data_IF_150392622467
#
_entry.id   IF_150392622467
#
_cell.length_a   1.000
_cell.length_b   1.000
_cell.length_c   1.000
_cell.angle_alpha   90.00
_cell.angle_beta   90.00
_cell.angle_gamma   90.00
#
_symmetry.space_group_name_H-M   'P 1'
#
loop_
_entity.id
_entity.type
_entity.pdbx_description
1 polymer ?
#
# COMPACT_ATOMS: atom_id res chain seq x y z
N UNK A 1 13.12 -2.58 1.10
CA UNK A 1 14.17 -2.50 -0.38
C UNK A 1 13.29 -1.49 -1.11
N UNK A 2 14.18 -0.69 -1.85
CA UNK A 2 14.21 0.25 -3.35
C UNK A 2 14.18 -0.70 -4.35
N UNK A 3 13.14 -0.47 -5.39
CA UNK A 3 13.73 -1.89 -6.14
C UNK A 3 14.71 -1.30 -6.99
N UNK A 4 15.35 -1.90 -8.19
CA UNK A 4 15.72 -1.48 -9.71
C UNK A 4 14.64 -1.00 -10.57
N UNK A 5 14.59 0.32 -10.88
CA UNK A 5 13.95 0.45 -11.59
C UNK A 5 13.68 0.09 -12.77
N UNK A 6 14.44 -0.83 -13.23
CA UNK A 6 13.76 -1.48 -14.79
C UNK A 6 13.21 -2.62 -13.76
N UNK A 7 13.36 -3.34 -12.99
CA UNK A 7 12.64 -4.78 -12.06
C UNK A 7 10.78 -3.60 -12.06
N UNK A 8 11.15 -3.03 -11.50
CA UNK A 8 9.81 -2.53 -10.85
C UNK A 8 9.00 -2.08 -12.46
N UNK A 9 9.31 -1.44 -13.80
CA UNK A 9 8.96 -0.98 -15.10
C UNK A 9 8.87 -2.34 -14.96
N UNK A 10 9.38 -3.52 -15.35
CA UNK A 10 8.93 -4.87 -16.02
C UNK A 10 7.88 -5.18 -14.87
N UNK A 11 7.82 -5.22 -13.87
CA UNK A 11 6.57 -5.65 -12.92
C UNK A 11 5.15 -4.80 -12.91
N UNK A 12 5.02 -3.48 -13.73
CA UNK A 12 3.87 -2.72 -14.13
C UNK A 12 3.61 -3.11 -15.23
N UNK A 13 4.56 -3.36 -15.95
CA UNK A 13 4.41 -4.00 -17.81
C UNK A 13 3.53 -4.94 -17.42
N UNK A 14 4.01 -5.72 -16.35
CA UNK A 14 3.51 -7.30 -16.51
C UNK A 14 1.91 -7.52 -16.05
N UNK A 15 2.25 -6.60 -15.07
CA UNK A 15 1.04 -6.30 -14.46
C UNK A 15 -0.13 -5.94 -14.90
N UNK A 16 -0.02 -4.65 -15.76
CA UNK A 16 -0.76 -4.56 -16.72
C UNK A 16 -1.54 -5.29 -17.80
N UNK A 17 -0.46 -5.77 -18.81
CA UNK A 17 -0.97 -6.52 -19.64
C UNK A 17 -1.51 -8.16 -18.96
N UNK A 18 -1.29 -8.40 -17.76
CA UNK A 18 -2.25 -9.60 -17.31
C UNK A 18 -3.73 -8.82 -16.48
N UNK A 19 -3.72 -7.86 -16.15
CA UNK A 19 -5.06 -7.08 -16.05
C UNK A 19 -5.87 -6.76 -17.59
N UNK A 20 -5.22 -6.23 -18.36
CA UNK A 20 -5.99 -6.00 -19.40
C UNK A 20 -5.88 -7.93 -20.15
N UNK A 21 -5.74 -8.55 -20.38
CA UNK A 21 -5.80 -10.03 -20.69
C UNK A 21 -6.66 -10.42 -19.69
N UNK A 22 -7.01 -10.45 -18.73
CA UNK A 22 -8.00 -10.56 -17.80
C UNK A 22 -9.92 -9.76 -18.12
N UNK A 23 -9.33 -8.55 -18.87
CA UNK A 23 -11.06 -8.19 -19.42
C UNK A 23 -10.75 -6.73 -18.88
N UNK A 24 -9.69 -6.10 -18.38
CA UNK A 24 -9.91 -4.72 -17.79
C UNK A 24 -9.48 -3.56 -18.65
N UNK A 25 -10.26 -3.01 -19.19
CA UNK A 25 -10.08 -1.99 -20.08
C UNK A 25 -9.21 -0.45 -19.49
N UNK A 26 -7.46 -0.96 -19.65
CA UNK A 26 -6.67 -0.52 -19.26
C UNK A 26 -6.03 0.64 -20.63
N UNK A 27 -6.10 1.61 -20.16
CA UNK A 27 -5.88 2.41 -21.25
C UNK A 27 -4.24 2.53 -22.31
N UNK A 28 -4.07 2.57 -23.13
CA UNK A 28 -3.20 2.62 -23.87
C UNK A 28 -2.08 3.64 -23.56
N UNK A 29 -1.64 4.21 -22.55
CA UNK A 29 -1.09 5.56 -22.51
C UNK A 29 0.69 5.17 -22.35
N UNK A 30 1.45 5.67 -23.09
CA UNK A 30 2.70 6.22 -23.10
C UNK A 30 3.61 6.27 -21.79
N UNK A 31 4.54 5.94 -21.14
CA UNK A 31 5.49 6.28 -20.12
C UNK A 31 5.46 8.06 -19.93
N UNK A 32 4.88 8.24 -19.20
CA UNK A 32 5.08 9.85 -19.09
C UNK A 32 6.60 10.36 -18.17
N UNK A 33 7.44 11.24 -18.34
CA UNK A 33 9.18 11.32 -18.16
C UNK A 33 8.70 11.32 -16.52
N UNK A 34 9.21 10.97 -15.64
CA UNK A 34 9.49 10.81 -14.28
C UNK A 34 9.66 12.75 -13.91
N UNK A 35 8.14 12.48 -13.27
CA UNK A 35 8.00 13.96 -12.36
C UNK A 35 8.79 13.97 -11.32
N UNK A 36 9.11 15.61 -10.27
CA UNK A 36 9.60 15.37 -9.07
C UNK A 36 8.35 15.35 -8.44
N UNK A 37 8.72 14.83 -7.57
CA UNK A 37 7.85 14.93 -6.11
C UNK A 37 7.26 16.08 -5.47
N UNK A 38 6.47 16.79 -5.07
CA UNK A 38 5.67 18.18 -5.18
C UNK A 38 7.06 18.10 -3.25
N UNK A 39 7.14 19.54 -3.09
CA UNK A 39 8.24 19.64 -1.85
C UNK A 39 7.44 19.46 -0.73
N UNK A 40 6.24 20.01 -0.51
CA UNK A 40 5.62 19.78 0.55
C UNK A 40 5.65 17.92 0.48
N UNK A 41 5.50 17.18 -0.47
CA UNK A 41 5.36 15.73 0.40
C UNK A 41 6.38 15.60 1.49
N UNK A 42 7.81 15.95 1.24
CA UNK A 42 8.92 16.07 2.07
C UNK A 42 8.32 16.54 3.44
N UNK A 43 8.12 17.50 3.35
CA UNK A 43 7.63 18.45 4.56
C UNK A 43 6.55 17.88 5.16
N UNK A 44 5.49 17.27 4.72
CA UNK A 44 4.01 16.18 5.40
C UNK A 44 4.52 15.22 6.22
N UNK A 45 5.68 13.95 5.66
CA UNK A 45 6.31 13.28 5.64
C UNK A 45 7.41 13.13 6.93
N UNK A 46 8.26 14.50 6.93
CA UNK A 46 9.72 15.02 7.63
C UNK A 46 10.86 13.65 6.93
N UNK A 47 10.41 13.59 6.03
CA UNK A 47 11.93 13.11 4.77
C UNK A 47 12.46 13.91 4.23
N UNK A 48 13.94 13.71 3.99
CA UNK A 48 14.54 14.42 3.32
C UNK A 48 14.65 14.54 1.88
N UNK A 49 14.47 13.04 1.37
CA UNK A 49 14.18 12.60 0.16
C UNK A 49 13.19 12.12 -0.04
N UNK A 50 12.60 11.74 -1.23
CA UNK A 50 11.21 10.79 -2.10
C UNK A 50 12.41 10.23 -2.64
N UNK A 51 12.01 8.54 -3.09
CA UNK A 51 12.72 7.88 -3.71
C UNK A 51 12.22 8.02 -4.99
N UNK A 52 13.19 7.73 -6.04
CA UNK A 52 13.06 7.84 -7.23
C UNK A 52 11.87 6.97 -7.98
N UNK A 53 11.40 5.80 -7.74
CA UNK A 53 10.26 4.76 -8.03
C UNK A 53 8.84 5.48 -7.60
N UNK A 54 9.23 5.95 -6.44
CA UNK A 54 7.28 6.55 -6.01
C UNK A 54 7.29 7.54 -7.11
N UNK A 55 8.60 8.49 -7.48
CA UNK A 55 8.29 9.69 -8.42
C UNK A 55 7.64 9.27 -9.84
N UNK A 56 8.50 8.00 -10.30
CA UNK A 56 8.07 7.64 -11.68
C UNK A 56 6.71 6.65 -11.46
N UNK A 57 6.43 6.18 -10.23
CA UNK A 57 5.59 5.29 -10.42
C UNK A 57 4.37 6.43 -10.33
N UNK A 58 4.42 7.29 -9.74
CA UNK A 58 3.24 8.70 -9.67
C UNK A 58 2.98 9.17 -11.03
N UNK A 59 4.56 9.43 -11.99
CA UNK A 59 4.06 10.28 -13.46
C UNK A 59 3.33 9.38 -14.12
N UNK A 60 3.07 7.62 -14.16
CA UNK A 60 2.77 6.82 -15.02
C UNK A 60 1.14 7.30 -15.01
N UNK A 61 0.71 8.38 -14.91
CA UNK A 61 -0.85 8.48 -15.22
C UNK A 61 -2.01 7.53 -15.11
N UNK A 62 -1.73 6.77 -13.32
CA UNK A 62 -2.76 6.02 -13.56
C UNK A 62 -4.31 6.35 -13.68
N UNK A 63 -4.66 6.09 -14.47
CA UNK A 63 -6.23 6.48 -14.54
C UNK A 63 -6.81 6.66 -13.14
N UNK A 64 -7.77 7.25 -12.60
CA UNK A 64 -8.57 7.63 -11.67
C UNK A 64 -9.81 6.79 -12.13
N UNK A 65 -9.49 5.25 -11.99
CA UNK A 65 -10.44 4.05 -12.06
C UNK A 65 -9.92 2.69 -11.26
N UNK A 66 -10.91 2.16 -10.89
CA UNK A 66 -10.80 1.09 -10.30
C UNK A 66 -9.79 -0.27 -10.66
N UNK A 67 -8.43 0.16 -11.11
CA UNK A 67 -7.63 -0.80 -11.55
C UNK A 67 -7.15 -1.35 -10.78
N UNK A 68 -6.67 -1.67 -9.76
CA UNK A 68 -6.19 -2.65 -8.40
C UNK A 68 -7.02 -4.11 -8.32
N UNK A 69 -6.47 -4.99 -7.58
CA UNK A 69 -7.64 -6.15 -7.01
C UNK A 69 -8.61 -5.23 -6.01
N UNK A 70 -9.82 -5.75 -5.73
CA UNK A 70 -11.19 -5.19 -5.37
C UNK A 70 -10.96 -3.76 -5.41
N UNK A 71 -11.09 -3.55 -6.73
CA UNK A 71 -11.76 -2.02 -7.57
C UNK A 71 -10.38 -1.00 -6.86
N UNK A 72 -9.32 -1.65 -5.71
CA UNK A 72 -8.64 -0.42 -4.93
C UNK A 72 -7.83 1.07 -6.47
N UNK A 73 -7.08 1.81 -5.90
CA UNK A 73 -6.64 2.87 -6.36
C UNK A 73 -5.32 3.60 -6.32
N UNK A 74 -4.68 3.78 -7.14
CA UNK A 74 -3.38 4.94 -6.78
C UNK A 74 -3.60 6.18 -6.02
N UNK A 75 -2.88 6.43 -4.68
CA UNK A 75 -3.47 7.49 -4.25
C UNK A 75 -2.82 8.60 -4.95
N UNK A 76 -3.12 9.94 -5.22
CA UNK A 76 -2.34 10.62 -5.79
C UNK A 76 -1.27 11.99 -4.78
N UNK A 77 -0.07 12.46 -5.09
CA UNK A 77 0.30 12.97 -4.22
C UNK A 77 -0.12 14.12 -2.95
N UNK A 78 -0.49 14.06 -1.82
CA UNK A 78 -0.94 14.96 -0.74
C UNK A 78 -0.23 16.18 -1.00
N UNK A 79 -1.38 16.54 -1.16
CA UNK A 79 -1.61 18.25 -0.84
C UNK A 79 -1.20 19.08 0.20
N UNK A 80 -1.73 18.22 1.14
CA UNK A 80 -1.73 19.05 2.60
C UNK A 80 -1.94 18.19 3.95
N UNK A 81 -1.63 18.44 5.12
CA UNK A 81 -1.36 17.54 6.14
C UNK A 81 -2.88 16.62 6.69
N UNK A 82 -4.08 16.49 5.90
CA UNK A 82 -4.50 15.69 6.05
C UNK A 82 -4.21 14.26 5.48
N UNK A 83 -3.53 14.10 4.65
CA UNK A 83 -2.74 13.13 4.23
C UNK A 83 -2.52 12.11 5.49
N UNK A 84 -1.74 12.18 6.58
CA UNK A 84 -1.63 12.09 8.00
C UNK A 84 -2.54 11.12 8.60
N UNK A 85 -3.85 11.45 8.53
CA UNK A 85 -4.90 10.89 8.80
C UNK A 85 -4.92 9.34 8.57
N UNK A 86 -4.95 8.97 7.71
CA UNK A 86 -4.77 7.44 6.99
C UNK A 86 -3.52 6.80 7.61
N UNK A 87 -2.56 7.26 8.73
CA UNK A 87 -2.00 6.87 9.10
C UNK A 87 -2.35 6.78 10.87
N UNK A 88 -3.18 7.38 11.02
CA UNK A 88 -3.95 6.71 12.20
C UNK A 88 -3.93 5.51 12.84
N UNK A 89 -3.80 4.25 11.75
CA UNK A 89 -3.89 3.28 11.75
C UNK A 89 -2.03 2.37 12.47
N UNK A 90 -1.06 3.05 12.02
CA UNK A 90 0.28 2.62 12.06
C UNK A 90 0.85 2.40 13.74
N UNK A 91 0.28 1.55 14.22
CA UNK A 91 0.75 1.13 15.73
C UNK A 91 1.79 0.22 15.38
N UNK A 92 2.64 0.03 16.72
CA UNK A 92 3.55 -0.63 16.78
C UNK A 92 4.56 -0.85 15.43
N UNK A 93 4.58 0.25 14.93
CA UNK A 93 5.40 0.14 13.63
C UNK A 93 6.73 0.27 13.81
N UNK A 94 8.25 -0.79 13.01
CA UNK A 94 9.50 -0.76 13.83
C UNK A 94 10.16 0.81 12.78
N UNK A 95 9.25 1.73 12.66
CA UNK A 95 9.97 3.26 12.34
C UNK A 95 8.85 4.07 12.24
N UNK A 96 9.39 5.26 12.18
CA UNK A 96 8.33 5.99 12.81
C UNK A 96 7.16 6.29 12.01
N UNK A 97 6.23 6.78 12.13
CA UNK A 97 4.75 6.42 11.75
C UNK A 97 4.56 7.55 10.52
N UNK A 98 5.20 8.66 10.75
CA UNK A 98 5.50 9.91 9.88
C UNK A 98 6.03 9.49 8.45
N UNK A 99 7.24 8.73 8.61
CA UNK A 99 7.64 7.84 7.89
C UNK A 99 7.53 7.16 6.52
N UNK A 100 5.92 7.31 6.15
CA UNK A 100 5.09 6.55 5.71
C UNK A 100 3.91 7.18 4.42
N UNK A 101 3.97 6.88 3.42
CA UNK A 101 2.95 7.26 2.41
C UNK A 101 1.74 6.71 2.04
N UNK A 102 0.88 6.59 2.54
CA UNK A 102 -0.35 6.00 2.21
C UNK A 102 -0.46 5.96 0.16
N UNK A 103 -0.33 4.83 -0.35
CA UNK A 103 0.10 4.82 -1.92
C UNK A 103 -1.36 4.19 -2.80
N UNK A 104 -1.93 3.15 -1.76
CA UNK A 104 -2.91 2.32 -2.65
C UNK A 104 -4.23 2.42 -1.08
N UNK A 105 -5.07 2.71 -1.73
CA UNK A 105 -6.70 2.60 -1.18
C UNK A 105 -7.52 1.28 -1.60
N UNK A 106 -7.94 0.80 -0.59
CA UNK A 106 -8.54 -0.44 -1.30
C UNK A 106 -10.35 -0.31 -0.03
N UNK A 107 -11.12 -0.84 -0.38
CA UNK A 107 -12.37 -0.71 0.80
C UNK A 107 -11.91 -1.30 2.25
N UNK A 108 -11.18 -1.88 1.98
CA UNK A 108 -11.26 -2.72 3.80
C UNK A 108 -9.55 -2.52 3.91
N UNK A 109 -8.55 -2.02 3.13
CA UNK A 109 -6.96 -1.90 3.59
C UNK A 109 -6.45 -0.77 2.85
N UNK A 110 -5.46 -0.33 3.33
CA UNK A 110 -4.65 0.76 3.21
C UNK A 110 -2.99 0.11 2.81
N UNK A 111 -2.52 0.54 1.80
CA UNK A 111 -0.81 -0.02 1.52
C UNK A 111 -0.10 1.48 1.68
N UNK A 112 0.55 1.57 2.59
CA UNK A 112 1.74 2.61 2.57
C UNK A 112 3.11 1.94 2.19
N UNK A 113 4.09 3.04 1.58
CA UNK A 113 5.21 2.73 1.33
C UNK A 113 6.41 3.86 2.25
N UNK A 114 7.14 2.94 2.59
CA UNK A 114 8.01 3.47 3.63
C UNK A 114 8.98 3.93 3.15
N UNK A 115 9.67 5.71 3.31
CA UNK A 115 10.00 6.71 2.77
C UNK A 115 11.51 6.52 3.32
N UNK A 116 11.75 6.14 4.65
CA UNK A 116 13.24 6.65 5.28
C UNK A 116 13.40 5.31 5.99
N UNK A 117 14.52 5.24 6.35
CA UNK A 117 15.28 4.48 7.05
C UNK A 117 15.98 2.95 6.51
N UNK A 118 15.94 2.03 7.56
CA UNK A 118 16.22 0.26 7.07
C UNK A 118 14.91 -0.48 5.84
N UNK A 119 13.93 0.36 6.40
CA UNK A 119 12.65 -0.03 6.14
C UNK A 119 12.13 0.54 4.42
N UNK A 120 13.08 1.26 4.13
CA UNK A 120 12.59 2.06 2.82
C UNK A 120 12.14 0.83 1.85
N UNK A 121 11.18 1.62 0.83
CA UNK A 121 10.57 0.76 -0.08
C UNK A 121 9.81 -0.24 0.54
N UNK A 122 9.84 -0.60 1.50
CA UNK A 122 8.63 -1.95 1.73
C UNK A 122 7.15 -1.52 1.42
N UNK A 123 6.48 -2.04 1.36
CA UNK A 123 5.20 -1.59 1.59
C UNK A 123 4.40 -2.52 2.66
N UNK A 124 3.65 -1.87 3.54
CA UNK A 124 3.50 -2.10 4.53
C UNK A 124 1.48 -1.89 4.67
N UNK A 125 0.82 -2.70 4.72
CA UNK A 125 -0.47 -2.73 5.16
C UNK A 125 -1.32 -3.14 6.10
N UNK A 126 -2.14 -2.04 6.29
CA UNK A 126 -3.15 -1.87 7.25
C UNK A 126 -4.67 -2.01 6.85
N UNK A 127 -5.30 -2.56 7.72
CA UNK A 127 -7.09 -2.75 8.11
C UNK A 127 -7.82 -1.79 8.46
N UNK A 128 -8.62 -1.15 7.48
CA UNK A 128 -9.73 -0.34 8.30
C UNK A 128 -10.87 -0.89 8.89
N UNK A 129 -10.54 -0.78 9.90
CA UNK A 129 -11.18 -1.49 11.61
C UNK A 129 -10.94 -1.27 12.44
N UNK A 130 -11.92 -0.60 13.04
CA UNK A 130 -12.07 0.59 14.20
C UNK A 130 -11.23 -0.18 15.36
N UNK A 131 -11.31 -1.84 15.24
CA UNK A 131 -10.31 -2.64 16.32
C UNK A 131 -9.43 -3.77 15.62
N UNK A 132 -8.97 -3.15 14.59
CA UNK A 132 -8.01 -3.82 13.65
C UNK A 132 -6.53 -3.24 14.01
N UNK A 133 -5.83 -3.72 14.85
CA UNK A 133 -4.16 -2.85 15.14
C UNK A 133 -3.24 -3.89 14.07
N UNK A 134 -3.66 -4.21 13.07
CA UNK A 134 -3.21 -5.29 11.74
C UNK A 134 -2.02 -4.42 10.84
N UNK A 135 -0.96 -3.46 11.61
CA UNK A 135 -0.25 -3.08 10.77
C UNK A 135 1.04 -4.27 10.36
N UNK A 136 1.07 -4.43 9.33
CA UNK A 136 2.21 -5.43 8.35
C UNK A 136 2.81 -5.25 7.54
N UNK A 137 3.99 -5.86 7.62
CA UNK A 137 4.78 -6.13 6.01
C UNK A 137 3.89 -6.68 4.89
N UNK A 138 2.99 -6.14 4.16
CA UNK A 138 2.73 -6.56 3.01
C UNK A 138 3.82 -7.46 2.07
N UNK A 139 4.15 -6.53 1.51
CA UNK A 139 6.14 -6.94 0.94
C UNK A 139 7.08 -6.14 1.30
N UNK A 140 8.09 -6.52 0.80
CA UNK A 140 9.93 -6.23 0.65
C UNK A 140 10.22 -5.40 -0.33
N UNK A 141 8.84 -4.86 -1.29
CA UNK A 141 9.26 -3.85 -2.73
C UNK A 141 7.76 -3.71 -2.76
N UNK A 142 8.09 -2.80 -3.96
CA UNK A 142 6.75 -2.48 -4.88
C UNK A 142 6.82 -3.37 -5.96
N UNK A 143 7.88 -3.84 -6.86
CA UNK A 143 7.69 -4.41 -7.50
C UNK A 143 6.91 -6.38 -7.05
N UNK A 144 7.76 -6.32 -6.31
CA UNK A 144 7.37 -7.71 -5.57
C UNK A 144 5.71 -7.74 -5.27
N UNK A 145 5.11 -6.77 -4.83
CA UNK A 145 3.92 -6.65 -4.66
C UNK A 145 2.59 -6.53 -6.10
N UNK A 146 3.34 -6.24 -7.25
CA UNK A 146 3.16 -6.09 -8.20
C UNK A 146 2.84 -7.69 -9.10
N UNK A 147 4.13 -8.16 -8.82
CA UNK A 147 4.31 -9.94 -9.34
C UNK A 147 3.35 -10.43 -8.54
N UNK A 148 2.95 -10.77 -7.05
CA UNK A 148 1.98 -11.46 -6.52
C UNK A 148 0.64 -11.16 -6.84
N UNK A 149 0.30 -9.66 -7.43
CA UNK A 149 -1.10 -9.50 -8.09
C UNK A 149 -0.61 -9.81 -9.36
N UNK A 150 0.11 -9.93 -10.09
CA UNK A 150 0.21 -10.76 -11.41
C UNK A 150 -0.27 -12.07 -11.47
N UNK A 151 0.57 -12.57 -10.45
CA UNK A 151 0.79 -14.30 -10.07
C UNK A 151 -1.19 -14.78 -9.75
N UNK A 152 -1.63 -13.59 -9.18
CA UNK A 152 -3.12 -14.17 -8.76
C UNK A 152 -3.77 -13.94 -9.91
N UNK A 153 -3.30 -13.14 -10.50
CA UNK A 153 -4.56 -12.72 -12.16
C UNK A 153 -4.27 -14.16 -13.11
N UNK A 154 -3.13 -14.37 -12.80
CA UNK A 154 -2.44 -15.86 -13.60
C UNK A 154 -3.01 -17.12 -13.12
N UNK A 155 -3.16 -17.31 -11.91
CA UNK A 155 -3.84 -18.26 -11.32
C UNK A 155 -5.35 -18.41 -10.97
N UNK A 156 -5.70 -17.39 -11.65
CA UNK A 156 -7.25 -17.03 -11.50
C UNK A 156 -8.34 -16.64 -10.51
N UNK A 157 -7.06 -16.05 -8.83
CA UNK A 157 -7.47 -15.80 -7.74
C UNK A 157 -8.09 -14.14 -8.40
N UNK A 158 -7.64 -13.79 -8.84
CA UNK A 158 -7.66 -12.29 -9.41
C UNK A 158 -8.88 -12.52 -10.91
N UNK A 159 -10.09 -12.55 -10.47
CA UNK A 159 -10.75 -12.40 -11.73
C UNK A 159 -11.41 -11.31 -12.01
N UNK A 160 -11.59 -10.37 -13.19
CA UNK A 160 -12.67 -9.38 -13.72
C UNK A 160 -13.68 -9.73 -13.85
N UNK A 161 -15.10 -8.67 -12.76
CA UNK A 161 -16.19 -8.77 -12.68
C UNK A 161 -17.02 -7.98 -13.81
N UNK A 162 -16.74 -8.28 -14.72
CA UNK A 162 -17.44 -7.30 -16.18
C UNK A 162 -18.82 -7.14 -16.22
N UNK A 163 -19.82 -8.23 -15.20
CA UNK A 163 -21.18 -7.21 -15.41
C UNK A 163 -21.89 -6.34 -14.39
N UNK A 164 -21.27 -6.25 -13.35
CA UNK A 164 -21.73 -5.58 -12.25
C UNK A 164 -20.86 -4.52 -11.49
N UNK A 165 -19.37 -4.64 -11.57
CA UNK A 165 -18.54 -4.12 -10.84
C UNK A 165 -17.36 -3.24 -11.91
N UNK A 166 -17.22 -3.84 -13.22
CA UNK A 166 -16.16 -3.78 -14.10
C UNK A 166 -14.92 -3.55 -13.65
N UNK A 167 -14.30 -4.10 -13.18
CA UNK A 167 -13.20 -3.93 -11.84
C UNK A 167 -12.92 -5.63 -11.55
N UNK A 168 -11.25 -5.47 -11.23
CA UNK A 168 -10.72 -7.33 -10.79
C UNK A 168 -11.35 -7.49 -9.52
N UNK A 169 -11.33 -8.57 -8.93
CA UNK A 169 -11.82 -9.10 -8.02
C UNK A 169 -11.50 -10.15 -7.68
N UNK A 170 -10.90 -10.13 -5.33
CA UNK A 170 -10.93 -11.58 -5.29
C UNK A 170 -11.77 -12.31 -4.64
N UNK A 171 -12.27 -13.72 -5.07
CA UNK A 171 -13.38 -14.05 -4.59
C UNK A 171 -13.36 -14.06 -3.03
N UNK A 172 -12.49 -14.63 -2.27
CA UNK A 172 -12.52 -14.61 -1.10
C UNK A 172 -10.73 -15.17 -0.04
N UNK A 173 -10.43 -14.72 0.61
CA UNK A 173 -9.23 -15.16 1.34
C UNK A 173 -8.50 -16.84 1.24
N UNK A 174 -9.37 -17.56 0.93
CA UNK A 174 -9.56 -19.33 0.92
C UNK A 174 -8.87 -19.73 -0.72
N UNK A 175 -8.97 -18.33 -1.60
CA UNK A 175 -8.77 -18.45 -2.99
C UNK A 175 -7.09 -18.49 -3.08
N UNK A 176 -6.49 -17.02 -2.27
CA UNK A 176 -5.43 -17.08 -2.36
C UNK A 176 -4.41 -17.45 -1.50
N UNK A 177 -5.27 -18.33 -0.57
CA UNK A 177 -4.57 -19.50 0.42
C UNK A 177 -3.90 -21.03 -0.44
N UNK A 178 -4.98 -21.14 -1.25
CA UNK A 178 -5.31 -22.33 -1.99
C UNK A 178 -3.84 -22.45 -3.01
N UNK A 179 -3.46 -21.08 -3.52
CA UNK A 179 -2.36 -21.38 -4.27
C UNK A 179 -1.00 -21.03 -4.14
N UNK A 180 -0.05 -22.09 -4.34
CA UNK A 180 1.51 -22.01 -3.61
C UNK A 180 2.39 -20.63 -4.13
N UNK A 181 2.49 -20.59 -3.32
CA UNK A 181 3.70 -19.28 -3.69
C UNK A 181 2.68 -17.66 -3.58
N UNK A 182 1.84 -17.59 -3.72
CA UNK A 182 1.10 -16.35 -2.96
C UNK A 182 1.29 -16.24 -2.14
N UNK A 183 1.36 -14.69 -1.28
CA UNK A 183 1.32 -14.50 0.16
C UNK A 183 -0.22 -13.64 0.37
N UNK A 184 -0.83 -14.25 1.39
CA UNK A 184 -2.22 -13.56 1.84
C UNK A 184 -2.09 -12.13 2.03
N UNK A 185 -0.90 -11.55 2.60
CA UNK A 185 -0.65 -10.14 3.17
C UNK A 185 -0.25 -9.68 1.92
N UNK A 186 -0.04 -10.11 0.48
CA UNK A 186 0.05 -9.00 -0.49
C UNK A 186 -1.12 -8.51 -1.19
N UNK A 187 -2.61 -8.74 -0.71
CA UNK A 187 -3.77 -9.10 -1.14
C UNK A 187 -4.57 -8.21 -0.33
N UNK A 188 -5.02 -6.90 -1.11
CA UNK A 188 -6.38 -6.33 -0.36
C UNK A 188 -7.73 -7.11 0.32
N UNK A 189 -7.52 -8.53 0.93
CA UNK A 189 -8.40 -8.85 1.67
C UNK A 189 -8.61 -8.73 2.81
N UNK A 190 -9.96 -8.92 3.73
CA UNK A 190 -9.65 -9.02 5.27
C UNK A 190 -11.42 -9.77 5.17
N UNK A 191 -11.05 -10.82 6.41
CA UNK A 191 -9.89 -10.90 7.27
C UNK A 191 -8.91 -11.20 7.25
N UNK A 192 -7.60 -11.24 7.87
CA UNK A 192 -6.86 -12.29 7.31
C UNK A 192 -6.18 -13.06 8.67
N UNK A 193 -5.41 -14.49 8.09
CA UNK A 193 -5.57 -15.39 9.24
C UNK A 193 -5.10 -14.96 10.31
N UNK A 194 -5.24 -15.15 11.45
CA UNK A 194 -4.52 -14.45 13.01
C UNK A 194 -2.98 -15.00 13.01
N UNK A 195 -2.66 -15.99 12.84
CA UNK A 195 -1.58 -16.77 13.40
C UNK A 195 -0.89 -16.49 12.43
N UNK A 196 -0.99 -16.27 10.73
CA UNK A 196 -0.14 -15.97 9.62
C UNK A 196 0.50 -14.34 10.43
N UNK A 197 -1.04 -13.48 10.69
CA UNK A 197 -0.64 -11.77 10.82
C UNK A 197 0.61 -11.70 12.21
N UNK A 198 0.07 -12.67 12.94
CA UNK A 198 1.16 -12.34 14.17
C UNK A 198 2.37 -12.92 13.93
N UNK A 199 2.37 -13.87 13.01
CA UNK A 199 3.96 -14.26 12.74
C UNK A 199 4.68 -13.13 11.86
N UNK A 200 3.78 -12.49 11.06
CA UNK A 200 4.29 -11.62 10.09
C UNK A 200 5.02 -10.35 11.02
N UNK A 201 4.08 -10.11 11.63
CA UNK A 201 3.95 -8.85 12.74
C UNK A 201 5.50 -9.20 13.37
N UNK A 202 5.36 -10.34 14.24
CA UNK A 202 6.79 -10.29 15.16
C UNK A 202 8.29 -10.72 14.04
N UNK A 203 7.90 -11.61 12.82
CA UNK A 203 9.08 -11.41 12.00
C UNK A 203 9.75 -10.04 11.51
N UNK A 204 8.58 -8.76 11.28
CA UNK A 204 8.92 -7.56 10.55
C UNK A 204 9.24 -6.29 11.97
N UNK A 205 9.18 -7.02 12.83
CA UNK A 205 9.62 -6.15 14.23
C UNK A 205 8.56 -5.20 14.51
N UNK A 206 7.09 -5.35 14.51
CA UNK A 206 6.25 -5.08 15.02
C UNK A 206 6.19 -4.70 16.63
N UNK A 207 5.59 -3.88 17.32
CA UNK A 207 5.91 -4.05 19.10
C UNK A 207 4.24 -4.52 19.16
N UNK A 208 4.29 -5.63 19.66
CA UNK A 208 3.84 -6.76 19.88
C UNK A 208 2.57 -6.01 20.81
N UNK A 209 3.48 -5.62 21.96
CA UNK A 209 3.05 -5.36 22.98
C UNK A 209 2.07 -3.74 22.95
N UNK A 210 2.57 -2.79 22.08
CA UNK A 210 1.69 -1.63 21.58
C UNK A 210 0.48 -2.21 21.05
N UNK A 211 0.71 -3.22 19.99
CA UNK A 211 -0.75 -4.20 19.18
C UNK A 211 -1.88 -4.74 20.35
N UNK A 212 -1.00 -5.20 21.26
CA UNK A 212 -1.90 -5.87 22.31
C UNK A 212 -2.86 -4.72 23.30
N UNK A 213 -2.20 -3.63 23.75
CA UNK A 213 -2.53 -2.85 24.27
C UNK A 213 -2.89 -1.20 23.63
N UNK A 214 -3.71 -1.60 21.89
CA UNK A 214 -3.40 -0.75 20.53
C UNK A 214 -4.43 0.79 21.13
N UNK A 215 -5.15 0.48 22.02
CA UNK A 215 -6.46 1.94 22.39
C UNK A 215 -5.65 3.00 22.53
N UNK A 216 -4.74 2.75 24.04
CA UNK A 216 -3.88 3.76 24.57
C UNK A 216 -2.83 4.32 23.52
N UNK A 217 -2.26 3.62 22.92
CA UNK A 217 -1.25 3.96 21.60
C UNK A 217 -2.55 4.39 20.61
N UNK A 218 -3.44 3.90 20.30
CA UNK A 218 -4.00 4.62 19.25
C UNK A 218 -4.33 6.18 19.29
N UNK A 219 -4.64 6.45 20.56
CA UNK A 219 -5.01 7.77 21.10
C UNK A 219 -3.89 8.54 21.22
N UNK A 220 -2.82 8.14 21.68
CA UNK A 220 -1.62 9.11 21.53
C UNK A 220 -0.83 8.81 20.11
N UNK A 221 -0.78 7.94 19.50
CA UNK A 221 -0.82 8.33 17.78
C UNK A 221 -1.65 9.51 17.23
N UNK A 222 -3.02 9.55 17.33
CA UNK A 222 -4.05 10.27 17.25
C UNK A 222 -3.63 12.00 17.14
N UNK A 223 -3.12 12.17 18.98
CA UNK A 223 -2.79 13.01 19.18
C UNK A 223 -1.28 13.42 18.76
N UNK A 224 -0.61 12.67 18.40
CA UNK A 224 0.68 12.95 17.46
C UNK A 224 0.40 13.00 16.32
N UNK A 225 -0.56 13.19 15.97
CA UNK A 225 -1.03 13.26 14.38
C UNK A 225 -1.73 15.00 14.27
N UNK A 226 -2.19 14.78 15.20
CA UNK A 226 -3.39 16.62 14.98
C UNK A 226 -2.02 17.79 15.68
N UNK A 227 -0.68 17.03 16.49
CA UNK A 227 -0.11 18.21 16.81
C UNK A 227 1.07 18.45 15.69
N UNK A 228 1.28 17.63 14.60
CA UNK A 228 1.82 17.20 13.25
C UNK A 228 1.53 18.16 12.70
N UNK A 229 0.04 17.83 12.24
CA UNK A 229 -0.93 19.02 11.47
C UNK A 229 -1.31 20.33 11.99
N UNK A 230 -1.29 20.50 13.25
CA UNK A 230 -0.89 22.10 13.50
C UNK A 230 0.20 22.54 13.07
N UNK A 231 1.65 21.92 13.31
CA UNK A 231 3.02 22.30 12.95
C UNK A 231 3.06 22.58 11.37
N UNK A 232 2.47 21.70 10.27
CA UNK A 232 2.79 22.30 9.17
C UNK A 232 1.61 22.77 8.55
N UNK A 233 0.45 23.67 9.64
CA UNK A 233 -0.71 24.12 8.57
C UNK A 233 0.00 25.92 9.45
N UNK A 234 1.02 26.13 10.11
CA UNK A 234 1.37 27.55 11.13
C UNK A 234 2.34 27.97 10.05
N UNK A 235 2.62 27.53 9.41
CA UNK A 235 4.11 28.26 8.08
C UNK A 235 3.22 27.55 7.05
#
# INVERSE_FOLDING_TARGET
MLDDMRVLRDAVRDYRLAATAAGLDWPDQDESPTGQAPDVVRRIFGVDHIAEQLTWLQSQRWPERRLLPNGGWLMSWPEGPDALDNLGLSIGTPFPWRHQLPLFHFEYAIFTFVLAGEHEGEIWRYEISPDAWDSVRATTSLATLLDQWTQGIAAGVIVYEGEYNKWLQIEDADSVNRVPGLDPLAFPIAPVEETLLRARQRECGVDMAVVEDGFEHNEELLDAIDAAKASLGSA
#
